data_IF_814521303005
#
_entry.id   IF_814521303005
#
_cell.length_a   1.000
_cell.length_b   1.000
_cell.length_c   1.000
_cell.angle_alpha   90.00
_cell.angle_beta   90.00
_cell.angle_gamma   90.00
#
_symmetry.space_group_name_H-M   'P 1'
#
loop_
_entity.id
_entity.type
_entity.pdbx_description
1 polymer ?
#
# COMPACT_ATOMS: atom_id res chain seq x y z
N UNK A 1 -6.89 14.04 32.97
CA UNK A 1 -7.57 13.90 31.77
C UNK A 1 -8.53 12.63 31.40
N UNK A 2 -10.03 13.30 31.29
CA UNK A 2 -10.31 11.84 30.93
C UNK A 2 -10.79 11.26 29.84
N UNK A 3 -10.33 9.77 30.14
CA UNK A 3 -10.69 9.10 29.04
C UNK A 3 -12.04 9.09 28.54
N UNK A 4 -12.36 9.56 26.79
CA UNK A 4 -13.30 9.65 26.73
C UNK A 4 -13.56 8.32 25.66
N UNK A 5 -14.30 7.55 26.25
CA UNK A 5 -15.15 5.98 25.92
C UNK A 5 -15.50 6.57 24.14
N UNK A 6 -14.65 5.45 23.66
CA UNK A 6 -14.92 5.50 22.25
C UNK A 6 -16.74 5.02 21.96
N UNK A 7 -16.87 5.36 20.84
CA UNK A 7 -18.85 5.00 20.46
C UNK A 7 -18.53 3.48 19.44
N UNK A 8 -19.72 3.31 19.58
CA UNK A 8 -19.77 1.73 19.25
C UNK A 8 -19.07 1.37 17.89
N UNK A 9 -19.61 2.71 16.78
CA UNK A 9 -18.97 3.39 15.34
C UNK A 9 -17.63 2.87 15.08
N UNK A 10 -16.92 3.88 16.50
CA UNK A 10 -15.72 3.51 16.40
C UNK A 10 -14.71 2.33 16.84
N UNK A 11 -15.51 1.76 17.53
CA UNK A 11 -14.94 0.41 18.02
C UNK A 11 -14.90 -0.55 16.78
N UNK A 12 -16.19 -0.55 15.88
CA UNK A 12 -16.31 -1.49 15.16
C UNK A 12 -15.42 -0.95 14.06
N UNK A 13 -15.03 0.64 13.42
CA UNK A 13 -14.61 0.65 12.52
C UNK A 13 -12.99 -0.01 12.59
N UNK A 14 -12.18 0.45 13.95
CA UNK A 14 -11.08 -0.06 14.82
C UNK A 14 -11.11 -1.52 14.40
N UNK A 15 -11.80 -1.98 14.93
CA UNK A 15 -11.85 -3.72 14.34
C UNK A 15 -11.82 -4.18 13.10
N UNK A 16 -12.59 -3.75 12.42
CA UNK A 16 -12.30 -3.92 10.95
C UNK A 16 -11.13 -3.38 10.04
N UNK A 17 -10.15 -1.67 10.26
CA UNK A 17 -9.04 -1.68 10.01
C UNK A 17 -7.92 -2.44 10.40
N UNK A 18 -8.14 -3.59 11.87
CA UNK A 18 -7.38 -4.07 12.37
C UNK A 18 -7.21 -5.58 11.63
N UNK A 19 -8.32 -6.04 11.23
CA UNK A 19 -8.56 -6.96 10.83
C UNK A 19 -7.61 -6.94 9.24
N UNK A 20 -7.71 -5.85 8.52
CA UNK A 20 -7.41 -5.91 7.05
C UNK A 20 -5.66 -4.93 7.05
N UNK A 21 -5.74 -4.66 8.09
CA UNK A 21 -4.28 -3.96 8.19
C UNK A 21 -2.96 -4.88 7.66
N UNK A 22 -2.96 -6.15 7.18
CA UNK A 22 -2.08 -6.72 7.29
C UNK A 22 -1.56 -7.15 6.26
N UNK A 23 -3.19 -7.00 5.34
CA UNK A 23 -3.45 -7.32 3.39
C UNK A 23 -2.59 -6.04 3.29
N UNK A 24 -3.36 -4.90 3.82
CA UNK A 24 -2.74 -3.30 2.93
C UNK A 24 -0.81 -3.58 3.56
N UNK A 25 -0.51 -3.82 4.54
CA UNK A 25 0.76 -3.83 5.26
C UNK A 25 1.57 -4.42 3.90
N UNK A 26 0.99 -5.48 3.14
CA UNK A 26 1.96 -6.76 2.87
C UNK A 26 2.05 -6.47 1.31
N UNK A 27 0.51 -5.57 0.68
CA UNK A 27 0.81 -4.86 -0.36
C UNK A 27 1.41 -3.46 -0.51
N UNK A 28 1.57 -3.24 0.55
CA UNK A 28 2.45 -1.82 0.53
C UNK A 28 4.02 -2.56 0.29
N UNK A 29 4.21 -3.22 0.99
CA UNK A 29 5.89 -3.64 1.14
C UNK A 29 6.13 -4.41 -0.16
N UNK A 30 5.30 -4.90 -0.87
CA UNK A 30 5.68 -5.31 -2.55
C UNK A 30 6.10 -4.15 -3.21
N UNK A 31 4.71 -3.28 -2.80
CA UNK A 31 4.79 -2.16 -4.07
C UNK A 31 5.94 -1.36 -3.89
N UNK A 32 6.34 -1.49 -2.50
CA UNK A 32 7.78 -0.44 -2.59
C UNK A 32 9.12 -1.15 -2.75
N UNK A 33 9.37 -2.78 -2.43
CA UNK A 33 10.28 -3.63 -3.11
C UNK A 33 10.22 -3.29 -4.75
N UNK A 34 9.25 -3.80 -5.21
CA UNK A 34 8.63 -3.20 -7.13
C UNK A 34 10.08 -1.91 -7.14
N UNK A 35 9.40 -1.25 -6.36
CA UNK A 35 9.87 0.44 -7.14
C UNK A 35 11.25 0.27 -6.54
N UNK A 36 12.27 0.05 -5.25
CA UNK A 36 13.23 -0.31 -5.24
C UNK A 36 14.17 -0.97 -6.17
N UNK A 37 13.30 -1.99 -6.78
CA UNK A 37 14.34 -2.81 -7.29
C UNK A 37 13.91 -2.13 -9.28
N UNK A 38 13.22 -1.55 -9.24
CA UNK A 38 13.16 -0.47 -10.33
C UNK A 38 14.15 0.30 -10.85
N UNK A 39 14.21 0.88 -9.48
CA UNK A 39 15.12 2.58 -9.63
C UNK A 39 16.47 1.41 -9.43
N UNK A 40 17.04 0.45 -9.18
CA UNK A 40 18.05 -0.81 -9.09
C UNK A 40 18.04 -1.08 -10.69
N UNK A 41 17.31 -1.61 -11.04
CA UNK A 41 17.22 -1.53 -12.72
C UNK A 41 18.19 -0.67 -13.70
N UNK A 42 17.16 0.73 -13.40
CA UNK A 42 17.68 2.09 -13.90
C UNK A 42 18.86 2.34 -13.54
N UNK A 43 19.68 2.48 -12.49
CA UNK A 43 20.82 2.75 -12.33
C UNK A 43 21.75 1.96 -12.95
N UNK A 44 21.71 0.50 -12.55
CA UNK A 44 22.15 -0.19 -13.33
C UNK A 44 22.20 -0.18 -14.77
N UNK A 45 21.44 0.29 -15.23
CA UNK A 45 21.24 0.54 -17.03
C UNK A 45 22.03 1.45 -17.77
N UNK A 46 21.83 2.62 -16.89
CA UNK A 46 22.41 3.87 -17.20
C UNK A 46 24.15 3.89 -16.73
N UNK A 47 24.49 2.51 -15.86
CA UNK A 47 25.64 2.51 -15.86
C UNK A 47 26.63 1.87 -16.96
N UNK A 48 25.81 0.57 -17.40
CA UNK A 48 26.23 0.07 -18.11
C UNK A 48 25.99 0.40 -20.12
N UNK A 49 25.04 1.84 -20.02
CA UNK A 49 24.91 2.67 -21.16
C UNK A 49 26.41 3.76 -21.04
N UNK A 50 26.80 4.02 -19.74
CA UNK A 50 27.88 4.86 -19.67
C UNK A 50 28.97 3.86 -19.93
N UNK A 51 29.34 3.16 -19.33
CA UNK A 51 30.45 2.24 -19.17
C UNK A 51 31.05 1.61 -20.95
N UNK A 52 29.84 1.36 -21.77
CA UNK A 52 29.95 0.83 -23.24
C UNK A 52 30.07 2.38 -23.89
N UNK A 53 29.08 3.32 -23.47
CA UNK A 53 30.16 4.59 -24.23
C UNK A 53 31.58 5.01 -23.83
N UNK A 54 32.20 5.05 -22.94
CA UNK A 54 33.25 4.89 -22.37
C UNK A 54 34.45 3.71 -23.47
N UNK A 55 34.00 2.80 -23.01
CA UNK A 55 34.54 1.69 -23.91
C UNK A 55 35.15 1.48 -25.34
N UNK A 56 33.68 2.64 -25.81
CA UNK A 56 33.67 2.82 -27.35
C UNK A 56 34.65 4.17 -27.66
N UNK A 57 34.43 4.90 -26.90
CA UNK A 57 35.32 5.88 -27.43
C UNK A 57 36.62 5.56 -27.35
N UNK A 58 37.19 5.01 -25.94
CA UNK A 58 38.51 4.25 -25.61
C UNK A 58 39.29 3.32 -27.00
N UNK A 59 38.29 2.77 -27.33
CA UNK A 59 38.47 2.01 -28.91
C UNK A 59 38.83 2.29 -29.75
N UNK A 60 37.59 3.38 -30.06
CA UNK A 60 38.03 4.56 -31.16
C UNK A 60 38.94 5.20 -31.11
N UNK A 61 39.56 5.68 -29.80
CA UNK A 61 41.24 6.79 -29.84
C UNK A 61 42.22 5.52 -30.05
N UNK A 62 42.17 4.32 -29.48
CA UNK A 62 43.12 3.65 -30.02
C UNK A 62 43.17 2.92 -31.27
N UNK A 63 42.26 2.92 -32.14
CA UNK A 63 42.21 2.56 -33.29
C UNK A 63 42.87 4.12 -34.26
N UNK A 64 42.18 5.01 -33.58
CA UNK A 64 43.14 6.47 -34.41
C UNK A 64 44.13 6.40 -34.04
N UNK A 65 44.86 6.39 -32.73
CA UNK A 65 46.18 6.26 -32.15
C UNK A 65 47.05 5.28 -33.46
N UNK A 66 46.42 3.62 -33.77
CA UNK A 66 47.14 2.91 -34.91
C UNK A 66 47.57 3.40 -36.00
N UNK A 67 46.26 4.29 -36.71
CA UNK A 67 46.49 5.12 -37.84
C UNK A 67 47.36 6.15 -38.07
N UNK A 68 47.23 6.59 -37.01
CA UNK A 68 48.64 7.73 -36.74
C UNK A 68 49.75 7.41 -37.13
N UNK A 69 49.86 6.06 -35.94
CA UNK A 69 51.11 5.27 -36.07
C UNK A 69 51.65 4.77 -37.45
N UNK A 70 51.22 4.49 -38.11
CA UNK A 70 51.13 3.98 -39.37
C UNK A 70 51.55 4.93 -40.43
N UNK A 71 50.88 6.04 -40.54
CA UNK A 71 50.69 6.90 -41.21
C UNK A 71 52.50 7.73 -40.60
N UNK A 72 52.56 8.17 -39.57
CA UNK A 72 54.14 8.54 -39.10
C UNK A 72 55.26 7.68 -40.19
N UNK A 73 55.25 6.14 -39.45
CA UNK A 73 56.05 5.17 -39.47
C UNK A 73 56.41 5.06 -41.24
N UNK A 74 55.24 4.84 -41.94
CA UNK A 74 55.06 5.36 -43.45
C UNK A 74 55.99 6.27 -44.07
N UNK A 75 56.36 7.44 -43.19
CA UNK A 75 56.18 9.00 -43.70
C UNK A 75 57.77 9.23 -43.35
N UNK A 76 58.16 8.41 -42.05
CA UNK A 76 59.56 8.48 -41.18
C UNK A 76 59.61 9.41 -40.74
N UNK A 77 58.57 10.13 -40.24
CA UNK A 77 58.62 10.93 -38.99
C UNK A 77 58.95 10.53 -37.40
N UNK A 78 60.02 10.71 -37.16
CA UNK A 78 60.73 10.05 -35.81
C UNK A 78 60.14 11.05 -34.63
N UNK A 79 59.31 12.28 -35.07
CA UNK A 79 58.78 13.09 -33.73
C UNK A 79 57.74 12.98 -34.05
N UNK A 80 56.36 12.29 -34.52
CA UNK A 80 55.18 11.36 -34.44
C UNK A 80 55.40 10.35 -33.89
N UNK A 81 56.30 9.99 -34.19
CA UNK A 81 56.55 8.18 -33.78
C UNK A 81 56.77 8.43 -32.25
N UNK A 82 57.13 9.76 -31.48
CA UNK A 82 57.92 9.66 -30.28
C UNK A 82 56.68 10.03 -29.20
N UNK A 83 55.81 10.88 -30.23
CA UNK A 83 54.53 11.72 -29.49
C UNK A 83 53.60 10.25 -29.20
N UNK A 84 53.49 9.78 -29.97
CA UNK A 84 52.74 8.38 -30.49
C UNK A 84 52.95 7.45 -29.33
N UNK A 85 54.30 7.42 -29.25
CA UNK A 85 54.57 6.31 -27.99
C UNK A 85 54.17 6.80 -26.94
N UNK A 86 54.39 8.03 -26.47
CA UNK A 86 54.01 8.72 -25.08
C UNK A 86 52.17 8.07 -25.05
N UNK A 87 51.69 8.47 -25.99
CA UNK A 87 49.89 8.55 -25.55
C UNK A 87 49.80 6.60 -25.88
N UNK A 88 50.83 5.80 -25.72
CA UNK A 88 49.83 4.66 -26.15
C UNK A 88 50.10 3.95 -25.00
N UNK A 89 50.98 4.29 -24.16
CA UNK A 89 51.04 3.46 -22.45
C UNK A 89 49.52 4.04 -21.96
N UNK A 90 49.55 5.37 -21.96
CA UNK A 90 48.37 5.48 -21.37
C UNK A 90 46.80 5.35 -21.86
N UNK A 91 46.68 5.21 -23.09
CA UNK A 91 45.41 4.61 -23.89
C UNK A 91 45.37 2.65 -23.88
N UNK A 92 46.09 2.28 -23.81
CA UNK A 92 46.00 0.71 -23.16
C UNK A 92 45.54 1.06 -21.83
N UNK A 93 46.38 1.37 -21.11
CA UNK A 93 45.55 1.58 -19.66
C UNK A 93 44.30 1.79 -19.27
N UNK A 94 43.72 2.97 -20.12
CA UNK A 94 42.58 3.33 -19.67
C UNK A 94 41.77 2.42 -20.91
N UNK A 95 42.05 1.19 -21.77
CA UNK A 95 41.01 0.90 -22.45
C UNK A 95 41.20 -0.63 -21.68
N UNK A 96 41.70 -1.19 -21.37
CA UNK A 96 42.24 -2.27 -20.20
C UNK A 96 40.82 -1.47 -18.58
N UNK A 97 41.49 -0.56 -18.08
CA UNK A 97 40.18 -0.26 -17.08
C UNK A 97 38.53 0.13 -17.08
N UNK A 98 38.49 0.34 -18.22
CA UNK A 98 37.10 0.44 -19.27
C UNK A 98 36.66 -0.85 -19.78
N UNK A 99 37.66 -1.83 -20.05
CA UNK A 99 36.68 -3.27 -20.43
C UNK A 99 36.41 -3.35 -19.08
N UNK A 100 37.09 -3.45 -17.98
CA UNK A 100 36.69 -4.23 -16.27
C UNK A 100 35.30 -3.43 -16.00
N UNK A 101 35.25 -2.19 -16.16
CA UNK A 101 34.35 -1.15 -15.73
C UNK A 101 33.01 -2.06 -16.39
N UNK A 102 32.98 -2.03 -17.84
CA UNK A 102 31.67 -3.12 -18.41
C UNK A 102 31.72 -4.03 -18.34
N UNK A 103 32.87 -5.05 -18.17
CA UNK A 103 32.37 -6.07 -17.86
C UNK A 103 31.34 -6.22 -16.18
N UNK A 104 32.51 -5.32 -15.47
CA UNK A 104 31.39 -5.33 -14.50
C UNK A 104 29.80 -4.62 -14.17
N UNK A 105 29.85 -3.67 -15.11
CA UNK A 105 28.34 -3.02 -15.47
C UNK A 105 27.35 -4.17 -15.81
N UNK A 106 27.93 -4.52 -16.94
CA UNK A 106 27.01 -5.55 -17.63
C UNK A 106 26.47 -7.16 -15.99
N UNK A 107 27.52 -7.37 -15.13
CA UNK A 107 27.26 -8.01 -14.58
C UNK A 107 26.37 -7.51 -13.68
N UNK A 108 26.66 -6.16 -13.08
CA UNK A 108 25.46 -5.33 -12.38
C UNK A 108 24.08 -5.55 -12.81
N UNK A 109 24.21 -5.20 -14.57
CA UNK A 109 22.78 -5.13 -15.05
C UNK A 109 22.12 -6.21 -15.35
N UNK A 110 22.60 -7.21 -15.28
CA UNK A 110 22.13 -8.89 -14.90
C UNK A 110 21.78 -9.58 -14.10
N UNK A 111 21.99 -9.04 -12.89
CA UNK A 111 21.74 -9.30 -11.39
C UNK A 111 20.22 -8.22 -11.65
N UNK A 112 20.26 -7.07 -12.22
CA UNK A 112 19.16 -6.30 -11.56
C UNK A 112 18.28 -6.34 -12.66
N UNK A 113 18.16 -7.20 -13.74
CA UNK A 113 17.19 -7.42 -14.70
C UNK A 113 16.69 -8.63 -14.28
N UNK A 114 15.12 -7.80 -14.17
CA UNK A 114 13.68 -9.00 -14.40
C UNK A 114 12.82 -8.59 -15.19
N UNK A 115 12.05 -9.30 -15.41
CA UNK A 115 10.61 -8.88 -16.06
C UNK A 115 9.82 -8.44 -15.42
N UNK A 116 9.70 -6.97 -16.11
CA UNK A 116 8.84 -5.77 -15.14
C UNK A 116 7.02 -5.99 -15.42
N UNK A 117 7.09 -6.97 -16.70
CA UNK A 117 5.89 -7.38 -17.29
C UNK A 117 5.21 -8.11 -16.18
N UNK A 118 5.96 -9.24 -16.63
CA UNK A 118 5.98 -10.58 -15.42
C UNK A 118 5.77 -9.76 -13.90
N UNK A 119 6.56 -9.39 -13.36
CA UNK A 119 6.25 -9.27 -11.80
C UNK A 119 5.11 -7.87 -11.87
N UNK A 120 4.97 -6.93 -12.90
CA UNK A 120 3.63 -5.91 -12.78
C UNK A 120 2.15 -6.80 -12.71
N UNK A 121 2.29 -7.28 -13.64
CA UNK A 121 1.10 -8.74 -13.40
C UNK A 121 0.90 -9.01 -12.71
N UNK A 122 1.76 -9.81 -11.78
CA UNK A 122 1.89 -10.70 -10.65
C UNK A 122 1.40 -10.04 -9.17
N UNK A 123 1.70 -8.30 -9.02
CA UNK A 123 1.16 -7.79 -8.33
C UNK A 123 0.21 -7.45 -8.70
N UNK A 124 -0.36 -6.82 -9.61
CA UNK A 124 -1.76 -6.90 -9.82
C UNK A 124 -2.66 -7.85 -9.83
N UNK A 125 -1.96 -9.16 -10.15
CA UNK A 125 -2.97 -10.74 -9.61
C UNK A 125 -3.15 -10.46 -7.89
N UNK A 126 -2.54 -10.23 -7.36
CA UNK A 126 -2.32 -10.14 -6.13
C UNK A 126 -3.24 -9.39 -5.43
N UNK A 127 -3.00 -8.05 -5.62
CA UNK A 127 -3.88 -6.82 -5.41
C UNK A 127 -5.14 -6.92 -6.07
N UNK A 128 -5.41 -7.72 -7.10
CA UNK A 128 -7.25 -7.47 -6.99
C UNK A 128 -7.43 -8.99 -6.30
N UNK A 129 -6.61 -10.19 -6.09
CA UNK A 129 -7.01 -10.84 -5.46
C UNK A 129 -7.55 -10.52 -3.52
N UNK A 130 -6.49 -9.88 -3.14
CA UNK A 130 -6.54 -9.25 -1.98
C UNK A 130 -8.05 -8.31 -1.99
N UNK A 131 -8.32 -7.59 -3.16
CA UNK A 131 -9.43 -6.42 -3.09
C UNK A 131 -11.04 -7.27 -2.77
N UNK A 132 -11.01 -8.58 -3.90
CA UNK A 132 -11.99 -9.11 -4.10
C UNK A 132 -12.06 -9.81 -3.00
N UNK A 133 -10.99 -10.33 -1.75
CA UNK A 133 -10.91 -11.31 -0.60
C UNK A 133 -11.91 -10.07 0.34
N UNK A 134 -11.01 -9.16 0.33
CA UNK A 134 -11.95 -7.66 1.57
C UNK A 134 -12.93 -7.41 1.36
N UNK A 135 -13.56 -7.30 -0.10
CA UNK A 135 -15.13 -7.35 -0.45
C UNK A 135 -15.91 -8.26 -0.33
N UNK A 136 -15.73 -9.26 -0.28
CA UNK A 136 -16.20 -11.00 0.23
C UNK A 136 -16.67 -10.59 2.06
N UNK A 137 -15.62 -10.29 2.42
CA UNK A 137 -15.26 -10.38 3.89
C UNK A 137 -16.41 -9.27 4.77
N UNK A 138 -16.38 -7.85 3.87
CA UNK A 138 -16.90 -6.84 4.30
C UNK A 138 -18.11 -7.20 3.97
N UNK A 139 -18.84 -7.71 2.44
CA UNK A 139 -20.22 -8.00 2.62
C UNK A 139 -21.09 -9.08 3.56
N UNK A 140 -19.97 -10.29 4.22
CA UNK A 140 -20.24 -10.50 5.36
C UNK A 140 -20.23 -9.99 6.55
N UNK A 141 -19.88 -9.23 6.70
CA UNK A 141 -19.56 -8.55 7.84
C UNK A 141 -20.85 -7.40 7.73
N UNK A 142 -21.33 -6.79 6.29
CA UNK A 142 -22.34 -6.05 6.83
C UNK A 142 -23.57 -7.27 6.77
N UNK A 143 -23.70 -8.02 6.54
CA UNK A 143 -24.78 -9.10 6.30
C UNK A 143 -25.02 -9.80 7.74
N UNK A 144 -23.76 -9.88 8.69
CA UNK A 144 -23.91 -10.22 9.93
C UNK A 144 -24.23 -9.14 10.91
N UNK A 145 -23.72 -8.07 10.58
CA UNK A 145 -24.04 -6.89 11.61
C UNK A 145 -25.91 -6.48 11.38
N UNK A 146 -26.31 -6.74 10.07
CA UNK A 146 -27.69 -6.21 9.72
C UNK A 146 -28.43 -7.00 10.17
N UNK A 147 -28.09 -8.73 10.65
CA UNK A 147 -28.97 -9.49 11.23
C UNK A 147 -29.00 -9.09 12.82
N UNK A 148 -27.95 -9.44 13.32
CA UNK A 148 -27.61 -8.84 14.63
C UNK A 148 -28.79 -7.80 14.90
N UNK A 149 -28.82 -6.42 14.34
CA UNK A 149 -29.79 -5.07 14.72
C UNK A 149 -31.20 -5.62 14.16
N UNK A 150 -31.61 -6.30 13.33
CA UNK A 150 -32.51 -6.90 13.42
C UNK A 150 -33.23 -7.58 14.09
N UNK A 151 -32.56 -8.85 14.51
CA UNK A 151 -32.75 -9.48 15.83
C UNK A 151 -32.92 -8.31 16.66
N UNK A 152 -31.92 -7.43 17.18
CA UNK A 152 -32.16 -6.71 18.28
C UNK A 152 -33.27 -6.07 18.70
N UNK A 153 -33.88 -5.46 17.25
CA UNK A 153 -34.80 -5.19 17.16
C UNK A 153 -36.48 -5.62 17.43
N UNK A 154 -36.01 -6.87 16.81
CA UNK A 154 -37.36 -8.05 17.41
C UNK A 154 -37.56 -8.20 18.51
N UNK A 155 -36.18 -8.33 19.30
CA UNK A 155 -36.22 -8.55 20.30
C UNK A 155 -37.01 -6.98 21.65
N UNK A 156 -37.00 -6.10 21.01
CA UNK A 156 -37.26 -4.83 22.15
C UNK A 156 -38.91 -4.58 21.66
N UNK A 157 -38.78 -4.90 20.14
CA UNK A 157 -40.48 -5.23 20.04
C UNK A 157 -41.72 -6.05 20.46
N UNK A 158 -40.57 -7.30 20.91
CA UNK A 158 -41.34 -8.15 21.73
C UNK A 158 -42.08 -8.15 23.25
N UNK A 159 -40.49 -7.40 23.31
CA UNK A 159 -40.34 -7.34 25.41
C UNK A 159 -41.54 -6.09 25.16
N UNK A 160 -41.34 -4.72 24.26
CA UNK A 160 -41.79 -3.54 24.14
C UNK A 160 -44.03 -4.25 24.26
N UNK A 161 -44.24 -5.18 23.09
CA UNK A 161 -45.64 -5.24 23.13
C UNK A 161 -45.91 -6.54 24.57
N UNK A 162 -45.12 -7.30 24.98
CA UNK A 162 -44.74 -8.23 26.50
C UNK A 162 -45.27 -7.08 27.48
N UNK A 163 -45.01 -5.93 27.58
CA UNK A 163 -44.84 -4.97 28.72
C UNK A 163 -46.06 -4.30 28.69
N UNK A 164 -46.71 -4.12 27.02
CA UNK A 164 -47.85 -3.57 27.26
C UNK A 164 -48.97 -4.41 27.24
N UNK A 165 -48.93 -5.73 26.99
CA UNK A 165 -49.65 -6.75 27.34
C UNK A 165 -50.25 -7.26 28.74
N UNK A 166 -49.37 -6.89 29.42
CA UNK A 166 -49.25 -6.89 30.90
C UNK A 166 -50.18 -5.86 31.43
N UNK A 167 -50.41 -4.86 30.57
CA UNK A 167 -51.48 -3.50 31.56
C UNK A 167 -52.75 -4.25 31.24
N UNK A 168 -53.42 -4.36 32.07
CA UNK A 168 -54.85 -4.32 31.77
C UNK A 168 -55.49 -2.77 32.09
N UNK A 169 -55.98 -2.34 31.02
CA UNK A 169 -56.54 -0.66 31.55
C UNK A 169 -57.91 -1.28 32.87
N UNK A 170 -57.73 -0.46 33.68
CA UNK A 170 -58.75 -0.61 34.65
C UNK A 170 -59.86 0.19 34.12
N UNK A 171 -60.80 -0.76 34.76
CA UNK A 171 -62.44 -0.25 34.41
C UNK A 171 -62.92 0.90 35.81
N UNK A 172 -63.19 1.92 35.54
CA UNK A 172 -64.06 2.75 36.42
C UNK A 172 -65.42 2.92 36.55
N UNK A 173 -66.16 2.65 37.76
CA UNK A 173 -67.28 2.44 38.04
C UNK A 173 -67.97 3.89 38.09
N UNK A 174 -67.16 4.91 38.75
CA UNK A 174 -67.22 6.50 38.85
C UNK A 174 -66.61 6.95 37.98
N UNK A 175 -66.70 8.33 37.72
CA UNK A 175 -65.67 9.48 37.16
C UNK A 175 -64.44 10.05 38.16
N UNK A 176 -64.98 9.87 39.69
CA UNK A 176 -63.69 10.38 40.83
C UNK A 176 -62.56 9.28 40.54
N UNK A 177 -62.89 7.89 40.34
CA UNK A 177 -62.02 6.97 40.30
C UNK A 177 -61.03 7.07 39.08
N UNK A 178 -61.80 7.14 38.09
CA UNK A 178 -61.31 7.54 36.61
C UNK A 178 -60.19 9.06 37.12
N UNK A 179 -61.06 9.83 37.68
CA UNK A 179 -59.95 11.23 37.79
C UNK A 179 -58.81 10.80 38.97
N UNK A 180 -58.95 10.20 39.68
CA UNK A 180 -57.63 9.71 40.65
C UNK A 180 -56.63 9.00 40.26
N UNK A 181 -57.14 7.97 39.23
CA UNK A 181 -56.18 7.04 38.54
C UNK A 181 -55.57 8.09 37.10
N UNK A 182 -56.03 8.73 36.52
CA UNK A 182 -55.32 9.69 35.86
C UNK A 182 -54.41 10.56 36.48
N UNK A 183 -54.52 11.44 37.55
CA UNK A 183 -53.38 12.11 38.26
C UNK A 183 -52.64 11.19 38.70
N UNK A 184 -53.12 9.64 39.26
CA UNK A 184 -51.54 8.86 39.47
C UNK A 184 -51.11 8.31 38.50
N UNK A 185 -51.67 8.45 37.38
CA UNK A 185 -50.72 8.07 36.27
C UNK A 185 -49.45 9.11 35.50
N UNK A 186 -50.16 10.18 35.69
CA UNK A 186 -49.46 11.27 34.85
C UNK A 186 -47.68 11.51 36.01
N UNK A 187 -48.37 10.99 37.58
CA UNK A 187 -47.36 11.68 38.62
C UNK A 187 -46.25 10.42 38.40
N UNK A 188 -46.83 8.91 38.09
CA UNK A 188 -45.71 7.84 37.25
C UNK A 188 -45.25 8.05 36.51
N UNK A 189 -45.45 8.23 34.88
CA UNK A 189 -45.06 9.09 33.94
C UNK A 189 -43.70 9.90 34.03
N UNK A 190 -44.24 11.25 34.86
CA UNK A 190 -43.56 12.08 35.37
C UNK A 190 -41.71 11.55 35.90
N UNK A 191 -42.19 10.69 37.11
CA UNK A 191 -41.02 9.93 37.73
C UNK A 191 -40.13 9.59 36.35
N UNK A 192 -41.35 8.14 35.49
CA UNK A 192 -40.06 7.67 34.66
C UNK A 192 -39.31 8.60 33.68
N UNK A 193 -39.77 9.95 32.80
CA UNK A 193 -39.32 10.17 32.24
C UNK A 193 -37.96 11.17 33.20
N UNK A 194 -38.24 11.22 34.08
CA UNK A 194 -36.62 11.68 34.59
C UNK A 194 -36.33 11.33 34.90
N UNK A 195 -36.24 9.69 34.65
CA UNK A 195 -34.90 8.54 34.87
C UNK A 195 -34.99 8.05 33.98
N UNK A 196 -35.11 7.65 32.91
CA UNK A 196 -35.43 6.90 31.65
C UNK A 196 -34.71 8.23 30.58
N UNK A 197 -33.02 7.44 30.20
CA UNK A 197 -32.56 8.13 29.66
C UNK A 197 -32.24 7.05 28.25
N UNK A 198 -32.74 6.91 27.30
CA UNK A 198 -31.94 5.57 26.21
C UNK A 198 -31.16 6.15 25.72
N UNK A 199 -30.47 7.39 25.38
CA UNK A 199 -28.97 7.57 24.76
C UNK A 199 -27.99 7.55 26.21
N UNK A 200 -28.09 6.88 27.22
CA UNK A 200 -26.90 7.34 28.47
C UNK A 200 -26.08 6.35 28.66
#
# INVERSE_FOLDING_TARGET
MLRRKKTLEEKTAALIMEEFSGIVADLQRDHQEYRRRLKLKEQARAALEKAEEDARKLRSARVELKKRFWDAYYRKDEAALSEIAAERGPIERATKKAGKALEKARADFEKADFDEVAESFALKAKANIAEDGIKRRLGSLEEAIEDLLAGLGRDVEETGRALRDEYEEPRFDTDEERNAHVKKTVEILTAVAKTYTPDK
#
